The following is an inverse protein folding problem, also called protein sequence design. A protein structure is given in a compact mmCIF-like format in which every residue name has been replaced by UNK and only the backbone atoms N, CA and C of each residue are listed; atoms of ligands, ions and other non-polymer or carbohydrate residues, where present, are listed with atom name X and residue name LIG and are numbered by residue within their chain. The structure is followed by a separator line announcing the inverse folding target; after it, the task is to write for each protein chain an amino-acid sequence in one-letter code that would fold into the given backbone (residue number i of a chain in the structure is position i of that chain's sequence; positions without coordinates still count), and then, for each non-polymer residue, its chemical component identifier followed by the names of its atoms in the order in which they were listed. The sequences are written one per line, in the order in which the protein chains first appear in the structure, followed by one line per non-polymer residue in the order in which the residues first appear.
data_IF_826610218152
#
_entry.id   IF_826610218152
#
_cell.length_a   1.000
_cell.length_b   1.000
_cell.length_c   1.000
_cell.angle_alpha   90.00
_cell.angle_beta   90.00
_cell.angle_gamma   90.00
#
_symmetry.space_group_name_H-M   'P 1'
#
loop_
_entity.id
_entity.type
_entity.pdbx_description
1 polymer ?
#
# COMPACT_ATOMS: atom_id res chain seq x y z
N UNK A 1 51.89 9.39 39.97
CA UNK A 1 52.49 9.15 38.79
C UNK A 1 52.29 7.37 38.65
N UNK A 2 51.03 7.62 38.05
CA UNK A 2 50.33 6.71 37.42
C UNK A 2 49.47 7.47 36.04
N UNK A 3 49.84 6.31 35.04
CA UNK A 3 49.82 6.51 33.73
C UNK A 3 48.58 6.00 32.97
N UNK A 4 47.98 7.45 32.13
CA UNK A 4 47.11 7.22 31.03
C UNK A 4 46.44 6.19 30.94
N UNK A 5 45.45 5.97 30.97
CA UNK A 5 44.47 5.25 30.30
C UNK A 5 43.72 5.16 29.08
N UNK A 6 44.84 4.75 28.02
CA UNK A 6 44.63 4.56 27.19
C UNK A 6 43.46 4.15 26.44
N UNK A 7 42.73 4.76 25.73
CA UNK A 7 41.39 4.46 25.32
C UNK A 7 41.80 3.83 24.12
N UNK A 8 41.57 2.58 23.80
CA UNK A 8 41.17 2.03 22.59
C UNK A 8 40.44 2.03 21.72
N UNK A 9 40.93 2.14 20.22
CA UNK A 9 40.29 3.06 19.27
C UNK A 9 39.29 1.67 19.24
N UNK A 10 37.94 1.77 19.03
CA UNK A 10 36.67 0.86 19.08
C UNK A 10 36.88 0.66 17.62
N UNK A 11 37.53 -0.77 17.14
CA UNK A 11 37.76 -1.01 16.12
C UNK A 11 36.58 -1.66 15.60
N UNK A 12 35.79 -1.00 14.40
CA UNK A 12 34.24 -1.21 14.37
C UNK A 12 34.22 -2.59 13.77
N UNK A 13 34.09 -3.60 13.59
CA UNK A 13 33.80 -4.49 12.97
C UNK A 13 32.69 -4.46 11.83
N UNK A 14 33.24 -4.55 10.50
CA UNK A 14 31.95 -4.71 9.76
C UNK A 14 30.76 -5.69 10.18
N UNK A 15 29.88 -4.85 10.54
CA UNK A 15 28.57 -6.42 10.67
C UNK A 15 28.39 -6.50 9.32
N UNK A 16 28.00 -7.86 9.10
CA UNK A 16 27.68 -8.33 7.61
C UNK A 16 26.26 -7.84 7.08
N UNK A 17 25.67 -7.31 7.48
CA UNK A 17 24.16 -5.86 7.40
C UNK A 17 25.17 -5.14 6.49
N UNK A 18 26.16 -4.62 6.22
CA UNK A 18 26.78 -3.35 5.03
C UNK A 18 27.01 -4.32 3.90
N UNK A 19 26.87 -5.37 3.67
CA UNK A 19 27.67 -6.14 2.48
C UNK A 19 26.25 -6.23 1.70
N UNK A 20 25.27 -6.98 2.22
CA UNK A 20 24.04 -6.65 1.85
C UNK A 20 23.42 -5.52 0.85
N UNK A 21 23.32 -4.60 1.80
CA UNK A 21 23.04 -3.12 1.52
C UNK A 21 23.64 -2.30 -0.08
N UNK A 22 25.46 -3.08 0.05
CA UNK A 22 26.16 -2.81 -1.03
C UNK A 22 25.57 -3.84 -2.74
N UNK A 23 25.25 -4.49 -2.04
CA UNK A 23 24.40 -5.32 -3.39
C UNK A 23 23.32 -4.78 -4.46
N UNK A 24 22.53 -4.84 -2.88
CA UNK A 24 21.30 -3.70 -3.21
C UNK A 24 21.44 -2.26 -4.42
N UNK A 25 22.90 -2.13 -4.52
CA UNK A 25 22.92 -0.92 -5.02
C UNK A 25 23.14 -1.42 -6.85
N UNK A 26 24.15 -2.34 -6.58
CA UNK A 26 24.56 -3.19 -7.62
C UNK A 26 23.38 -3.73 -8.83
N UNK A 27 22.19 -4.23 -8.52
CA UNK A 27 20.95 -4.68 -8.86
C UNK A 27 20.73 -4.07 -9.87
N UNK A 28 21.29 -2.76 -10.83
CA UNK A 28 20.62 -1.67 -11.60
C UNK A 28 21.59 -2.04 -12.85
N UNK A 29 22.22 -2.96 -13.04
CA UNK A 29 22.51 -3.52 -14.48
C UNK A 29 23.08 -4.49 -15.19
N UNK A 30 22.10 -5.33 -15.23
CA UNK A 30 21.52 -6.38 -15.86
C UNK A 30 20.52 -6.26 -17.26
N UNK A 31 21.47 -5.91 -18.51
CA UNK A 31 20.58 -6.27 -19.59
C UNK A 31 20.33 -7.86 -19.92
N UNK A 32 19.60 -8.33 -19.28
CA UNK A 32 18.98 -9.77 -19.88
C UNK A 32 18.00 -9.48 -21.17
N UNK A 33 18.34 -10.00 -21.81
CA UNK A 33 17.51 -10.82 -22.85
C UNK A 33 16.19 -10.83 -22.92
N UNK A 34 15.87 -9.59 -23.92
CA UNK A 34 14.68 -10.22 -24.99
C UNK A 34 14.04 -11.44 -24.95
N UNK A 35 13.28 -11.66 -23.56
CA UNK A 35 12.02 -12.79 -23.52
C UNK A 35 10.97 -12.01 -23.85
N UNK A 36 11.10 -12.41 -25.49
CA UNK A 36 9.07 -11.40 -26.39
C UNK A 36 8.07 -12.50 -25.70
N UNK A 37 7.87 -12.77 -24.59
CA UNK A 37 6.85 -13.53 -24.13
C UNK A 37 5.83 -12.87 -23.48
N UNK A 38 4.86 -12.35 -24.74
CA UNK A 38 4.02 -10.97 -25.11
C UNK A 38 3.32 -10.81 -23.32
N UNK A 39 4.25 -10.25 -22.50
CA UNK A 39 3.49 -9.86 -21.20
C UNK A 39 2.31 -9.10 -21.28
N UNK A 40 1.06 -9.27 -21.80
CA UNK A 40 -0.03 -9.00 -22.11
C UNK A 40 -0.89 -8.39 -20.77
N UNK A 41 -0.62 -7.28 -20.86
CA UNK A 41 -0.92 -5.97 -19.55
C UNK A 41 -2.49 -6.10 -19.43
N UNK A 42 -2.67 -6.90 -18.85
CA UNK A 42 -4.82 -6.99 -18.61
C UNK A 42 -5.47 -5.94 -17.62
N UNK A 43 -4.39 -5.19 -17.00
CA UNK A 43 -4.51 -3.89 -16.20
C UNK A 43 -6.18 -3.07 -17.04
N UNK A 44 -6.46 -3.09 -18.31
CA UNK A 44 -6.99 -2.48 -19.06
C UNK A 44 -8.38 -3.57 -19.53
N UNK A 45 -8.12 -4.76 -19.29
CA UNK A 45 -9.48 -5.82 -19.23
C UNK A 45 -10.89 -5.32 -19.13
N UNK A 46 -11.56 -4.98 -20.07
CA UNK A 46 -12.95 -4.65 -19.54
C UNK A 46 -13.41 -5.70 -18.86
N UNK A 47 -13.76 -5.60 -17.89
CA UNK A 47 -14.69 -6.81 -16.84
C UNK A 47 -16.17 -6.44 -16.53
N UNK A 48 -17.03 -7.20 -17.35
CA UNK A 48 -18.32 -6.91 -17.13
C UNK A 48 -18.58 -6.24 -15.47
N UNK A 49 -19.23 -5.02 -15.19
CA UNK A 49 -19.23 -4.51 -14.05
C UNK A 49 -20.55 -4.99 -13.78
N UNK A 50 -21.35 -5.86 -13.03
CA UNK A 50 -22.59 -5.63 -12.70
C UNK A 50 -23.18 -4.50 -11.66
N UNK A 51 -23.56 -3.60 -12.91
CA UNK A 51 -24.38 -2.31 -11.81
C UNK A 51 -25.32 -2.76 -11.13
N UNK A 52 -25.46 -2.59 -9.92
CA UNK A 52 -26.38 -2.51 -8.45
C UNK A 52 -27.96 -1.95 -9.22
N UNK A 53 -28.83 -3.22 -9.62
CA UNK A 53 -30.01 -2.81 -9.70
C UNK A 53 -30.49 -1.64 -9.68
N UNK A 54 -31.09 -0.84 -10.37
CA UNK A 54 -31.48 0.50 -10.08
C UNK A 54 -32.38 0.77 -8.91
N UNK A 55 -31.59 0.89 -7.59
CA UNK A 55 -31.74 1.88 -6.51
C UNK A 55 -33.25 2.33 -6.37
N UNK A 56 -34.46 1.18 -5.87
CA UNK A 56 -35.56 1.56 -6.07
C UNK A 56 -35.43 2.64 -4.35
N UNK A 57 -36.33 3.52 -5.14
CA UNK A 57 -35.64 4.71 -3.87
C UNK A 57 -36.72 4.24 -2.95
N UNK A 58 -36.77 4.19 -1.91
CA UNK A 58 -37.15 3.90 -0.91
C UNK A 58 -37.54 4.43 -0.09
N UNK A 59 -38.70 6.03 -0.18
CA UNK A 59 -38.96 6.99 0.56
C UNK A 59 -37.97 6.45 2.35
N UNK A 60 -37.17 7.11 2.89
CA UNK A 60 -36.54 6.82 4.07
C UNK A 60 -37.57 7.74 4.89
N UNK A 61 -38.61 8.25 4.72
CA UNK A 61 -39.93 8.62 5.82
C UNK A 61 -40.82 7.58 5.88
N UNK A 62 -40.75 6.44 5.15
CA UNK A 62 -41.70 5.48 5.37
C UNK A 62 -40.73 4.12 6.46
N UNK A 63 -39.24 4.57 6.50
CA UNK A 63 -38.83 3.49 7.14
C UNK A 63 -38.69 3.79 8.48
N UNK A 64 -38.99 2.73 9.53
CA UNK A 64 -38.57 2.52 11.08
C UNK A 64 -37.54 3.27 11.40
N UNK A 65 -37.33 4.00 12.70
CA UNK A 65 -36.32 4.66 13.28
C UNK A 65 -35.03 3.97 13.62
N UNK A 66 -35.14 2.52 13.66
CA UNK A 66 -33.96 1.89 14.06
C UNK A 66 -33.47 1.43 12.34
N UNK A 67 -34.20 1.48 11.22
CA UNK A 67 -33.36 0.69 10.23
C UNK A 67 -33.44 1.80 9.19
N UNK A 68 -33.64 2.97 10.12
CA UNK A 68 -32.68 4.67 9.04
C UNK A 68 -31.34 5.13 10.00
N UNK A 69 -31.33 4.52 11.12
CA UNK A 69 -29.73 4.19 12.01
C UNK A 69 -29.12 3.70 11.53
N UNK A 70 -29.49 2.61 11.18
CA UNK A 70 -28.42 1.05 11.03
C UNK A 70 -27.95 1.41 9.29
N UNK A 71 -28.79 2.29 8.42
CA UNK A 71 -28.35 2.76 7.29
C UNK A 71 -27.35 3.82 7.15
N UNK A 72 -27.62 4.76 8.03
CA UNK A 72 -27.07 5.91 8.35
C UNK A 72 -25.52 5.52 8.82
N UNK A 73 -25.72 4.95 10.03
CA UNK A 73 -23.98 3.93 10.12
C UNK A 73 -23.53 3.62 9.46
N UNK A 74 -24.32 2.53 8.94
CA UNK A 74 -23.67 1.77 7.40
C UNK A 74 -22.72 2.50 6.16
N UNK A 75 -23.28 4.02 5.85
CA UNK A 75 -23.69 5.12 5.21
C UNK A 75 -22.16 5.73 5.60
N UNK A 76 -21.68 5.87 7.01
CA UNK A 76 -20.98 6.48 7.21
C UNK A 76 -19.53 5.48 7.36
N UNK A 77 -19.52 4.35 7.55
CA UNK A 77 -18.58 3.23 7.72
C UNK A 77 -18.13 3.33 6.22
N UNK A 78 -19.09 3.44 5.13
CA UNK A 78 -18.39 3.10 4.05
C UNK A 78 -17.85 4.30 3.62
N UNK A 79 -18.42 5.81 3.35
CA UNK A 79 -17.33 6.67 3.50
C UNK A 79 -15.87 7.28 4.03
N UNK A 80 -15.93 6.52 5.15
CA UNK A 80 -14.48 6.08 5.97
C UNK A 80 -14.04 5.68 5.45
N UNK A 81 -14.24 4.26 4.80
CA UNK A 81 -13.31 3.55 4.24
C UNK A 81 -13.03 4.06 3.10
N UNK A 82 -13.76 4.42 2.41
CA UNK A 82 -13.68 5.25 1.37
C UNK A 82 -12.33 6.00 1.00
N UNK A 83 -12.10 7.37 2.10
CA UNK A 83 -11.30 7.74 2.69
C UNK A 83 -9.95 7.52 2.49
N UNK A 84 -10.14 6.74 3.64
CA UNK A 84 -8.96 5.93 3.76
C UNK A 84 -8.05 5.54 2.84
N UNK A 85 -9.10 4.65 1.64
CA UNK A 85 -8.18 3.81 0.84
C UNK A 85 -7.91 4.81 -0.38
N UNK A 86 -8.15 6.18 -0.44
CA UNK A 86 -8.39 6.99 -1.46
C UNK A 86 -6.60 7.79 -0.76
N UNK A 87 -6.96 7.87 0.56
CA UNK A 87 -5.46 8.38 1.51
C UNK A 87 -4.30 7.58 1.06
N UNK A 88 -4.26 6.47 1.09
CA UNK A 88 -3.87 5.46 0.75
C UNK A 88 -3.29 5.02 -0.65
N UNK A 89 -4.01 5.63 -1.38
CA UNK A 89 -3.70 5.06 -2.95
C UNK A 89 -2.75 6.67 -3.55
N UNK A 90 -2.76 7.97 -2.87
CA UNK A 90 -2.24 8.76 -3.12
C UNK A 90 -0.86 8.88 -2.68
N UNK A 91 -0.35 8.29 -2.04
CA UNK A 91 0.98 7.82 -1.27
C UNK A 91 1.87 7.39 -1.89
N UNK A 92 1.38 6.13 -2.88
CA UNK A 92 2.11 5.09 -3.55
C UNK A 92 2.29 5.28 -4.93
N UNK A 93 1.37 6.29 -5.32
CA UNK A 93 1.65 7.10 -6.45
C UNK A 93 2.61 8.60 -6.97
N UNK A 94 3.06 8.95 -5.57
CA UNK A 94 4.24 10.28 -5.80
C UNK A 94 5.96 9.17 -5.14
#
# INVERSE_FOLDING_TARGET
MEDEDEVMPVRFHPTESTQLEQLSLKSSIEEEEKNEGNQVDNSLALVPMENPKTKQNIDPIVLDATVREVLDALRHAREKLQTQMERRQMIKAS
#
